data_IF_372068263127
#
_entry.id   IF_372068263127
#
_cell.length_a   1.000
_cell.length_b   1.000
_cell.length_c   1.000
_cell.angle_alpha   90.00
_cell.angle_beta   90.00
_cell.angle_gamma   90.00
#
_symmetry.space_group_name_H-M   'P 1'
#
loop_
_entity.id
_entity.type
_entity.pdbx_description
1 polymer ?
#
# COMPACT_ATOMS: atom_id res chain seq x y z
N UNK A 1 -5.75 -11.08 26.26
CA UNK A 1 -5.09 -10.56 25.19
C UNK A 1 -4.05 -11.07 24.71
N UNK A 2 -4.39 -11.75 23.70
CA UNK A 2 -3.41 -12.15 22.71
C UNK A 2 -2.66 -10.51 22.18
N UNK A 3 -1.12 -10.93 21.95
CA UNK A 3 -0.46 -9.75 21.35
C UNK A 3 -0.58 -10.38 19.81
N UNK A 4 -0.66 -11.50 19.47
CA UNK A 4 -0.92 -11.37 18.16
C UNK A 4 -1.74 -10.70 17.13
N UNK A 5 -2.97 -9.56 17.55
CA UNK A 5 -3.77 -9.20 17.41
C UNK A 5 -3.50 -7.66 17.09
N UNK A 6 -2.25 -7.35 17.84
CA UNK A 6 -1.68 -6.26 17.54
C UNK A 6 -0.67 -6.26 17.05
N UNK A 7 -0.20 -7.40 16.58
CA UNK A 7 1.24 -7.93 16.06
C UNK A 7 1.91 -6.74 14.99
N UNK A 8 1.97 -5.75 14.86
CA UNK A 8 2.70 -5.08 13.91
C UNK A 8 3.15 -5.95 12.30
N UNK A 9 3.39 -6.79 12.20
CA UNK A 9 3.90 -7.67 11.16
C UNK A 9 2.48 -8.43 10.60
N UNK A 10 1.74 -8.74 11.66
CA UNK A 10 0.05 -8.77 10.73
C UNK A 10 -0.17 -7.60 10.47
N UNK A 11 -0.24 -6.54 10.31
CA UNK A 11 -0.63 -5.48 10.10
C UNK A 11 0.02 -5.10 9.05
N UNK A 12 1.53 -4.96 8.81
CA UNK A 12 2.05 -5.25 7.70
C UNK A 12 1.81 -6.10 6.56
N UNK A 13 1.11 -6.98 7.00
CA UNK A 13 0.85 -8.37 5.71
C UNK A 13 -0.43 -8.20 5.22
N UNK A 14 -1.09 -7.22 6.31
CA UNK A 14 -2.72 -7.17 5.79
C UNK A 14 -2.51 -6.12 4.65
N UNK A 15 -1.70 -5.16 4.73
CA UNK A 15 -1.54 -4.19 3.74
C UNK A 15 -1.07 -4.26 2.50
N UNK A 16 -0.13 -5.34 2.28
CA UNK A 16 0.65 -5.62 1.36
C UNK A 16 -0.30 -6.85 0.54
N UNK A 17 -0.60 -7.87 1.46
CA UNK A 17 -2.03 -8.65 0.59
C UNK A 17 -2.98 -7.73 0.30
N UNK A 18 -3.49 -7.05 0.52
CA UNK A 18 -4.36 -6.32 -0.19
C UNK A 18 -4.04 -5.13 -0.98
N UNK A 19 -2.87 -4.86 -1.47
CA UNK A 19 -2.30 -4.32 -2.43
C UNK A 19 -2.16 -5.42 -3.47
N UNK A 20 -1.74 -6.26 -2.84
CA UNK A 20 -1.77 -7.37 -4.07
C UNK A 20 -2.62 -8.23 -4.68
N UNK A 21 -4.06 -8.21 -3.62
CA UNK A 21 -5.26 -8.47 -4.02
C UNK A 21 -5.66 -7.47 -5.56
N UNK A 22 -5.77 -6.50 -5.08
CA UNK A 22 -6.22 -5.22 -5.68
C UNK A 22 -5.73 -5.11 -6.86
N UNK A 23 -3.97 -5.26 -7.17
CA UNK A 23 -2.96 -5.86 -8.35
C UNK A 23 -3.57 -6.83 -9.54
N UNK A 24 -3.84 -7.72 -8.41
CA UNK A 24 -4.90 -8.90 -9.60
C UNK A 24 -5.97 -9.41 -10.04
N UNK A 25 -6.57 -8.66 -9.22
CA UNK A 25 -8.45 -8.48 -9.76
C UNK A 25 -8.93 -7.27 -9.21
N UNK A 26 -8.74 -5.97 -9.15
CA UNK A 26 -9.30 -4.92 -8.59
C UNK A 26 -9.73 -5.23 -7.35
N UNK A 27 -10.46 -4.07 -7.12
CA UNK A 27 -11.82 -3.83 -5.84
C UNK A 27 -12.01 -5.12 -5.23
N UNK A 28 -13.02 -5.54 -6.50
CA UNK A 28 -13.60 -6.80 -6.44
C UNK A 28 -12.82 -8.39 -5.68
N UNK A 29 -11.99 -8.25 -6.02
CA UNK A 29 -11.10 -9.13 -5.00
C UNK A 29 -10.42 -9.18 -3.67
N UNK A 30 -10.32 -8.10 -3.03
CA UNK A 30 -10.32 -7.73 -2.05
C UNK A 30 -11.40 -7.65 -1.52
N UNK A 31 -12.01 -9.29 -1.05
CA UNK A 31 -12.54 -9.23 0.18
C UNK A 31 -12.16 -9.73 1.65
N UNK A 32 -13.24 -9.21 2.82
CA UNK A 32 -12.06 -10.01 4.19
C UNK A 32 -11.98 -11.18 4.32
N UNK A 33 -12.60 -11.83 3.75
CA UNK A 33 -12.49 -13.45 3.58
C UNK A 33 -11.24 -14.17 3.09
N UNK A 34 -11.30 -13.31 1.77
CA UNK A 34 -9.85 -13.53 1.03
C UNK A 34 -8.67 -13.07 1.70
N UNK A 35 -8.60 -12.14 2.38
CA UNK A 35 -7.43 -11.01 2.98
C UNK A 35 -7.05 -12.19 3.78
N UNK A 36 -7.83 -12.18 4.54
CA UNK A 36 -7.79 -13.20 5.82
C UNK A 36 -7.33 -14.41 5.94
N UNK A 37 -7.77 -15.23 4.97
CA UNK A 37 -7.15 -16.20 4.47
C UNK A 37 -5.96 -16.24 4.06
N UNK A 38 -5.22 -15.50 3.10
CA UNK A 38 -4.20 -15.46 2.68
C UNK A 38 -3.31 -15.07 3.42
N UNK A 39 -3.43 -14.53 4.54
CA UNK A 39 -2.51 -13.69 5.31
C UNK A 39 -2.83 -15.21 6.50
N UNK A 40 -3.78 -15.75 6.57
CA UNK A 40 -3.34 -16.76 7.58
C UNK A 40 -3.64 -16.26 8.74
N UNK A 41 -4.84 -15.09 8.95
CA UNK A 41 -5.24 -14.30 10.17
C UNK A 41 -7.05 -14.58 10.70
N UNK A 42 -7.10 -13.81 11.30
CA UNK A 42 -8.46 -14.19 11.60
C UNK A 42 -9.06 -12.38 11.43
N UNK A 43 -10.54 -12.61 11.03
CA UNK A 43 -10.93 -11.80 10.82
C UNK A 43 -11.30 -10.38 11.41
N UNK A 44 -11.13 -11.07 12.81
CA UNK A 44 -11.08 -9.72 13.92
C UNK A 44 -9.39 -9.00 13.74
N UNK A 45 -8.50 -9.45 13.33
CA UNK A 45 -7.24 -8.76 13.18
C UNK A 45 -7.95 -7.52 12.37
N UNK A 46 -8.68 -7.40 11.10
CA UNK A 46 -8.74 -6.43 10.18
C UNK A 46 -9.53 -5.50 11.17
N UNK A 47 -10.10 -5.57 11.86
CA UNK A 47 -11.02 -4.54 12.66
C UNK A 47 -10.55 -4.03 13.81
N UNK A 48 -9.38 -4.92 14.66
CA UNK A 48 -7.78 -4.88 15.56
C UNK A 48 -7.17 -3.49 15.30
N UNK A 49 -6.90 -3.53 13.72
CA UNK A 49 -5.36 -2.96 13.09
C UNK A 49 -6.56 -1.53 12.66
N UNK A 50 -7.45 -1.86 12.16
CA UNK A 50 -7.90 -0.99 11.38
C UNK A 50 -9.30 -0.62 11.08
N UNK A 51 -9.98 -1.41 11.87
CA UNK A 51 -11.57 -1.20 12.08
C UNK A 51 -12.17 -1.42 11.15
N UNK A 52 -11.97 -0.87 9.93
CA UNK A 52 -12.86 -1.26 8.85
C UNK A 52 -12.24 -1.70 7.50
N UNK A 53 -12.81 -2.84 6.59
CA UNK A 53 -12.34 -2.58 4.90
C UNK A 53 -12.08 -1.26 4.61
N UNK A 54 -12.90 -1.21 4.84
CA UNK A 54 -12.90 0.87 4.13
C UNK A 54 -11.60 1.92 4.69
N UNK A 55 -11.77 1.67 5.88
CA UNK A 55 -10.29 2.52 6.55
C UNK A 55 -9.16 1.20 6.35
N UNK A 56 -9.07 -0.19 5.89
CA UNK A 56 -7.79 -0.42 5.50
C UNK A 56 -7.44 0.03 3.99
N UNK A 57 -8.24 -0.48 3.14
CA UNK A 57 -8.46 0.70 1.61
C UNK A 57 -7.39 1.60 1.62
N UNK A 58 -7.88 2.80 2.68
CA UNK A 58 -7.18 4.42 3.02
C UNK A 58 -6.51 4.12 3.22
N UNK A 59 -5.36 3.07 4.41
CA UNK A 59 -4.54 2.76 4.27
C UNK A 59 -3.31 2.17 3.43
N UNK A 60 -3.46 0.92 2.53
CA UNK A 60 -3.38 0.87 1.35
C UNK A 60 -3.49 2.53 0.34
N UNK A 61 -3.85 2.99 0.27
CA UNK A 61 -3.87 4.21 -0.11
C UNK A 61 -2.62 5.03 0.30
N UNK A 62 -2.68 5.57 1.59
CA UNK A 62 -1.66 5.89 1.97
C UNK A 62 -0.35 5.88 1.93
N UNK A 63 -0.31 4.52 2.43
CA UNK A 63 0.99 3.93 1.78
C UNK A 63 1.92 4.22 0.10
N UNK A 64 0.53 3.98 -0.37
CA UNK A 64 1.08 3.93 -1.74
C UNK A 64 1.57 5.65 -2.10
N UNK A 65 1.18 7.05 -1.33
CA UNK A 65 1.10 7.97 -1.63
C UNK A 65 2.54 8.47 -0.33
N UNK A 66 2.94 7.31 0.49
CA UNK A 66 4.17 7.96 1.20
C UNK A 66 5.31 6.98 0.76
N UNK A 67 5.20 6.17 -0.44
CA UNK A 67 5.93 5.28 -1.36
C UNK A 67 6.53 6.76 -2.27
N UNK A 68 5.41 7.29 -3.08
CA UNK A 68 5.46 7.97 -3.83
C UNK A 68 6.27 9.32 -3.60
N UNK A 69 6.12 9.67 -2.21
CA UNK A 69 6.45 11.09 -1.50
C UNK A 69 8.16 10.64 -1.17
N UNK A 70 8.60 9.62 -1.01
CA UNK A 70 9.88 9.07 -0.69
C UNK A 70 10.74 9.42 -1.59
N UNK A 71 9.81 8.57 -2.78
CA UNK A 71 10.94 8.97 -4.26
C UNK A 71 11.07 9.65 -4.57
N UNK A 72 10.18 11.14 -4.68
CA UNK A 72 10.13 12.16 -5.30
C UNK A 72 11.56 12.89 -4.11
N UNK A 73 11.19 12.95 -2.86
CA UNK A 73 12.31 13.67 -1.80
C UNK A 73 13.97 12.35 -2.66
N UNK A 74 13.96 11.74 -3.09
CA UNK A 74 15.30 10.77 -3.92
C UNK A 74 15.84 11.87 -4.79
N UNK A 75 15.10 12.31 -5.33
CA UNK A 75 15.18 13.09 -6.85
C UNK A 75 16.69 14.18 -6.30
N UNK A 76 17.68 15.06 -6.49
CA UNK A 76 18.21 16.08 -6.24
C UNK A 76 17.61 17.18 -7.62
N UNK A 77 17.34 18.68 -6.90
CA UNK A 77 17.03 19.40 -7.67
C UNK A 77 18.52 20.16 -7.95
N UNK A 78 17.60 20.55 -9.49
CA UNK A 78 19.04 20.95 -10.46
C UNK A 78 18.31 22.86 -11.06
N UNK A 79 19.54 22.95 -11.59
CA UNK A 79 19.76 24.65 -12.15
C UNK A 79 18.57 24.66 -13.26
N UNK A 80 18.18 22.80 -14.32
CA UNK A 80 17.45 23.28 -14.90
C UNK A 80 16.06 22.55 -14.21
N UNK A 81 15.05 23.55 -14.60
CA UNK A 81 13.95 22.74 -14.36
C UNK A 81 13.46 21.66 -15.36
N UNK A 82 13.50 21.94 -16.52
CA UNK A 82 12.72 20.90 -17.45
C UNK A 82 13.25 19.18 -16.90
N UNK A 83 14.56 19.30 -16.51
CA UNK A 83 15.47 18.05 -16.27
C UNK A 83 15.08 17.37 -14.80
N UNK A 84 14.86 18.47 -13.81
CA UNK A 84 14.20 18.46 -12.39
C UNK A 84 12.99 17.65 -12.87
N UNK A 85 11.44 18.38 -13.83
CA UNK A 85 10.32 17.75 -14.11
C UNK A 85 10.33 16.36 -14.71
N UNK A 86 11.60 16.34 -15.49
CA UNK A 86 11.76 14.69 -16.24
C UNK A 86 11.97 13.81 -15.32
N UNK A 87 12.89 14.03 -14.38
CA UNK A 87 13.25 13.37 -13.30
C UNK A 87 12.16 13.04 -11.89
N UNK A 88 11.36 13.78 -11.67
CA UNK A 88 9.96 13.63 -10.78
C UNK A 88 9.09 12.99 -11.45
N UNK A 89 9.04 13.04 -13.19
CA UNK A 89 7.97 12.28 -13.81
C UNK A 89 8.38 10.80 -14.02
N UNK A 90 9.90 10.54 -13.91
CA UNK A 90 10.38 9.27 -14.20
C UNK A 90 10.40 8.44 -12.55
N UNK A 91 11.12 9.30 -12.18
CA UNK A 91 10.43 8.72 -10.27
C UNK A 91 9.15 8.29 -10.00
N UNK A 92 8.26 8.92 -10.35
CA UNK A 92 6.66 8.62 -10.37
C UNK A 92 6.23 7.04 -11.32
N UNK A 93 7.24 7.16 -12.37
CA UNK A 93 6.43 6.00 -13.21
C UNK A 93 7.29 4.67 -12.56
N UNK A 94 8.38 4.84 -12.57
CA UNK A 94 9.53 3.70 -11.95
C UNK A 94 8.56 2.95 -10.13
N UNK A 95 7.80 4.31 -10.03
CA UNK A 95 7.43 3.85 -8.79
C UNK A 95 6.03 2.81 -8.91
N UNK A 96 4.92 3.80 -9.36
CA UNK A 96 3.80 3.11 -10.21
C UNK A 96 4.03 1.73 -10.69
N UNK A 97 5.12 1.29 -11.50
CA UNK A 97 5.60 0.12 -12.02
C UNK A 97 5.65 -0.77 -11.22
N UNK A 98 6.43 -0.09 -10.09
CA UNK A 98 7.08 -1.22 -8.70
C UNK A 98 5.44 -1.72 -7.81
N UNK A 99 4.77 -0.72 -8.00
CA UNK A 99 4.10 -0.68 -6.89
C UNK A 99 2.28 -0.64 -7.50
N UNK A 100 1.83 -1.37 -8.65
CA UNK A 100 1.07 -0.98 -9.34
C UNK A 100 -1.04 -0.76 -8.56
N UNK A 101 -1.00 -1.87 -7.68
CA UNK A 101 -2.01 -1.77 -7.01
C UNK A 101 -1.78 -0.71 -6.12
N UNK A 102 -1.42 0.48 -5.91
CA UNK A 102 -1.23 1.14 -4.72
C UNK A 102 -2.01 2.58 -5.56
N UNK A 103 -1.67 2.46 -6.96
CA UNK A 103 -2.23 3.78 -7.97
C UNK A 103 -3.26 3.45 -8.68
N UNK A 104 -4.14 2.19 -8.38
CA UNK A 104 -5.49 2.32 -8.79
C UNK A 104 -6.76 3.13 -8.03
#
# INVERSE_FOLDING_TARGET
MSPRQADPQVRAALVETAARLLAEGGPDLLTLRRLTKEVGTATMAVYTHFGSMDDLRAEVAREGFDRLRRRLRTVEPSDDPVADLVRLGAAYLDNAVEHPSLYQ
#
